data_IF_474213966282
#
_entry.id   IF_474213966282
#
_cell.length_a   1.000
_cell.length_b   1.000
_cell.length_c   1.000
_cell.angle_alpha   90.00
_cell.angle_beta   90.00
_cell.angle_gamma   90.00
#
_symmetry.space_group_name_H-M   'P 1'
#
loop_
_entity.id
_entity.type
_entity.pdbx_description
1 polymer ?
#
# COMPACT_ATOMS: atom_id res chain seq x y z
N UNK A 1 -42.59 -46.68 -38.80
CA UNK A 1 -42.08 -48.19 -38.89
C UNK A 1 -40.14 -47.66 -39.52
N UNK A 2 -39.29 -47.32 -39.13
CA UNK A 2 -38.13 -46.50 -39.96
C UNK A 2 -37.48 -47.20 -39.31
N UNK A 3 -36.87 -48.25 -39.72
CA UNK A 3 -35.25 -49.22 -38.76
C UNK A 3 -34.10 -47.91 -39.35
N UNK A 4 -34.07 -47.81 -38.36
CA UNK A 4 -32.14 -47.01 -38.24
C UNK A 4 -30.79 -48.16 -38.45
N UNK A 5 -30.04 -47.77 -39.03
CA UNK A 5 -29.14 -49.08 -39.50
C UNK A 5 -27.70 -47.74 -39.01
N UNK A 6 -27.27 -48.35 -37.95
CA UNK A 6 -25.89 -48.02 -36.88
C UNK A 6 -24.89 -48.67 -37.95
N UNK A 7 -23.88 -47.67 -38.43
CA UNK A 7 -23.02 -47.28 -39.27
C UNK A 7 -21.44 -47.43 -37.83
N UNK A 8 -21.21 -48.48 -37.30
CA UNK A 8 -19.86 -48.37 -36.70
C UNK A 8 -18.55 -47.91 -37.18
N UNK A 9 -18.32 -46.84 -36.77
CA UNK A 9 -16.73 -46.65 -37.73
C UNK A 9 -15.82 -46.33 -36.75
N UNK A 10 -14.69 -47.73 -36.54
CA UNK A 10 -13.48 -47.55 -35.59
C UNK A 10 -12.61 -46.94 -36.50
N UNK A 11 -12.18 -46.39 -35.59
CA UNK A 11 -10.95 -45.28 -35.80
C UNK A 11 -9.99 -45.83 -35.04
N UNK A 12 -8.93 -46.21 -35.95
CA UNK A 12 -7.68 -46.64 -35.13
C UNK A 12 -6.90 -45.46 -34.84
N UNK A 13 -7.04 -44.92 -33.90
CA UNK A 13 -5.75 -43.70 -33.46
C UNK A 13 -4.18 -44.67 -33.57
N UNK A 14 -3.82 -44.42 -34.14
CA UNK A 14 -2.41 -44.73 -34.31
C UNK A 14 -0.93 -43.30 -33.74
N UNK A 15 -1.14 -43.74 -32.17
CA UNK A 15 -0.29 -43.04 -31.28
C UNK A 15 1.20 -43.04 -32.09
N UNK A 16 1.94 -41.69 -32.51
CA UNK A 16 3.47 -41.23 -32.55
C UNK A 16 3.46 -41.62 -31.37
N UNK A 17 4.58 -42.08 -31.33
CA UNK A 17 6.20 -42.10 -30.10
C UNK A 17 6.60 -40.94 -30.05
N UNK A 18 6.21 -39.89 -29.07
CA UNK A 18 7.43 -38.93 -29.31
C UNK A 18 8.11 -39.36 -28.01
N UNK A 19 9.76 -39.40 -28.90
CA UNK A 19 10.94 -39.35 -28.23
C UNK A 19 11.10 -38.47 -27.11
N UNK A 20 11.44 -38.99 -25.75
CA UNK A 20 12.22 -38.11 -24.91
C UNK A 20 12.85 -37.48 -25.17
N UNK A 21 12.81 -35.75 -25.47
CA UNK A 21 13.64 -34.97 -25.44
C UNK A 21 14.35 -34.72 -23.84
N UNK A 22 15.50 -34.13 -24.06
CA UNK A 22 16.28 -34.06 -23.63
C UNK A 22 15.74 -32.69 -22.63
N UNK A 23 15.31 -33.04 -21.17
CA UNK A 23 15.03 -31.53 -20.29
C UNK A 23 17.00 -30.92 -19.93
N UNK A 24 17.10 -29.82 -20.54
CA UNK A 24 18.38 -29.14 -20.00
C UNK A 24 18.45 -28.88 -18.71
N UNK A 25 19.20 -29.25 -18.18
CA UNK A 25 20.02 -29.49 -16.58
C UNK A 25 19.67 -28.27 -16.39
N UNK A 26 18.28 -27.70 -15.67
CA UNK A 26 18.19 -26.10 -15.18
C UNK A 26 19.30 -25.98 -14.14
N UNK A 27 20.44 -25.22 -14.10
CA UNK A 27 21.69 -24.87 -13.97
C UNK A 27 20.89 -24.08 -12.32
N UNK A 28 20.20 -24.22 -11.35
CA UNK A 28 19.88 -23.41 -10.45
C UNK A 28 20.77 -22.45 -10.12
N UNK A 29 20.59 -21.25 -11.00
CA UNK A 29 21.41 -20.15 -10.44
C UNK A 29 20.79 -19.41 -9.45
N UNK A 30 20.82 -19.83 -8.13
CA UNK A 30 20.75 -19.12 -6.96
C UNK A 30 21.00 -17.76 -7.00
N UNK A 31 20.16 -17.19 -7.55
CA UNK A 31 20.12 -15.43 -7.63
C UNK A 31 19.93 -14.79 -6.44
N UNK A 32 21.42 -14.79 -5.99
CA UNK A 32 21.26 -14.24 -4.55
C UNK A 32 20.52 -12.74 -4.44
N UNK A 33 19.58 -12.80 -3.98
CA UNK A 33 18.53 -11.64 -3.92
C UNK A 33 20.14 -10.54 -4.09
N UNK A 34 19.63 -9.26 -4.92
CA UNK A 34 20.62 -7.93 -4.80
C UNK A 34 20.45 -6.69 -3.94
N UNK A 35 21.56 -6.90 -2.71
CA UNK A 35 21.03 -6.20 -1.84
C UNK A 35 20.39 -4.85 -2.36
N UNK A 36 19.14 -5.02 -0.92
CA UNK A 36 18.30 -3.98 -1.15
C UNK A 36 18.99 -2.97 -0.76
N UNK A 37 18.55 -1.78 -2.10
CA UNK A 37 19.35 -0.69 -1.97
C UNK A 37 18.91 0.27 -0.41
N UNK A 38 20.72 0.18 0.02
CA UNK A 38 20.26 0.76 1.63
C UNK A 38 19.42 2.13 1.73
N UNK A 39 18.30 1.55 2.81
CA UNK A 39 17.43 2.87 2.81
C UNK A 39 18.32 3.98 3.05
N UNK A 40 17.71 5.26 2.19
CA UNK A 40 18.45 6.21 2.68
C UNK A 40 18.52 6.60 4.06
N UNK A 41 18.98 7.18 5.01
CA UNK A 41 18.85 7.40 6.45
C UNK A 41 17.53 8.52 5.82
N UNK A 42 16.70 8.04 6.52
CA UNK A 42 15.37 8.90 6.95
C UNK A 42 15.49 10.35 7.47
N UNK A 43 15.56 11.09 6.57
CA UNK A 43 15.60 12.76 7.06
C UNK A 43 15.43 13.13 8.46
N UNK A 44 16.47 12.98 8.92
CA UNK A 44 15.86 13.20 10.91
C UNK A 44 15.33 14.93 10.47
N UNK A 45 14.37 15.12 11.19
CA UNK A 45 13.80 15.79 11.44
C UNK A 45 14.21 17.32 10.49
N UNK A 46 14.20 17.21 9.21
CA UNK A 46 14.34 18.35 8.18
C UNK A 46 12.72 18.46 8.29
N UNK A 47 12.68 20.16 8.47
CA UNK A 47 11.84 21.09 8.79
C UNK A 47 11.53 21.01 6.86
N UNK A 48 9.96 20.79 6.21
CA UNK A 48 9.54 20.85 5.41
C UNK A 48 9.59 21.78 4.62
N UNK A 49 10.51 22.25 3.24
CA UNK A 49 10.18 23.51 2.71
C UNK A 49 9.09 23.81 2.45
N UNK A 50 9.23 25.21 2.13
CA UNK A 50 7.35 26.25 2.48
C UNK A 50 7.20 25.59 0.77
N UNK A 51 7.85 26.08 -0.27
CA UNK A 51 7.00 24.94 -1.34
C UNK A 51 6.87 24.03 -1.65
N UNK A 52 6.96 22.80 -0.89
CA UNK A 52 6.34 21.88 -1.20
C UNK A 52 5.16 22.02 0.03
N UNK A 53 5.11 22.41 1.43
CA UNK A 53 3.89 22.49 1.87
C UNK A 53 2.70 23.31 1.34
N UNK A 54 3.36 24.31 0.37
CA UNK A 54 2.34 24.85 -0.41
C UNK A 54 1.50 24.17 -1.28
N UNK A 55 2.17 22.74 -1.92
CA UNK A 55 1.68 22.34 -3.30
C UNK A 55 0.11 21.74 -2.72
N UNK A 56 -0.46 21.84 -3.91
CA UNK A 56 -2.05 21.46 -4.29
C UNK A 56 -1.86 20.35 -4.24
N UNK A 57 -2.99 19.00 -4.07
CA UNK A 57 -3.05 17.78 -4.57
C UNK A 57 -3.45 17.91 -5.93
N UNK A 58 -3.09 17.24 -7.03
CA UNK A 58 -4.03 17.71 -8.39
C UNK A 58 -4.65 16.61 -8.49
N UNK A 59 -4.14 15.46 -7.80
CA UNK A 59 -5.73 14.30 -8.05
C UNK A 59 -6.71 14.78 -6.86
N UNK A 60 -7.66 14.50 -7.66
CA UNK A 60 -9.19 14.83 -7.08
C UNK A 60 -9.53 13.60 -6.17
N UNK A 61 -10.00 14.03 -4.72
CA UNK A 61 -10.19 12.95 -4.05
C UNK A 61 -11.58 12.07 -4.37
N UNK A 62 -11.69 11.45 -5.25
CA UNK A 62 -13.16 11.04 -6.07
C UNK A 62 -12.90 9.76 -5.26
N UNK A 63 -13.89 8.91 -5.59
CA UNK A 63 -14.05 7.39 -5.07
C UNK A 63 -12.72 6.88 -5.23
N UNK A 64 -12.16 6.49 -7.15
CA UNK A 64 -11.16 5.62 -7.60
C UNK A 64 -9.75 6.15 -7.03
N UNK A 65 -9.53 7.47 -6.72
CA UNK A 65 -8.56 8.09 -6.55
C UNK A 65 -8.32 7.40 -4.88
N UNK A 66 -8.81 7.24 -4.05
CA UNK A 66 -9.12 7.00 -2.79
C UNK A 66 -9.00 5.53 -2.33
N UNK A 67 -9.51 4.55 -3.59
CA UNK A 67 -9.42 3.21 -3.50
C UNK A 67 -8.17 2.50 -4.15
N UNK A 68 -7.48 3.66 -4.59
CA UNK A 68 -6.26 3.21 -5.11
C UNK A 68 -5.26 3.85 -4.25
N UNK A 69 -5.44 4.36 -3.40
CA UNK A 69 -4.05 5.23 -2.34
C UNK A 69 -4.73 3.92 -0.89
N UNK A 70 -5.84 3.44 -0.93
CA UNK A 70 -6.16 2.05 -0.10
C UNK A 70 -5.59 1.04 -0.33
N UNK A 71 -4.88 0.15 -1.49
CA UNK A 71 -4.93 -0.43 -1.83
C UNK A 71 -3.01 -0.33 -1.86
N UNK A 72 -2.71 1.23 -2.08
CA UNK A 72 -0.80 1.42 -1.87
C UNK A 72 -0.88 1.36 0.02
N UNK A 73 -1.70 1.97 0.41
CA UNK A 73 -1.79 2.20 1.95
C UNK A 73 -1.39 0.53 2.84
N UNK A 74 -2.39 -0.22 2.24
CA UNK A 74 -2.24 -1.53 3.01
C UNK A 74 -1.09 -2.50 2.42
N UNK A 75 -0.62 -2.13 1.47
CA UNK A 75 0.95 -2.42 1.15
C UNK A 75 2.29 -2.06 1.55
N UNK A 76 1.54 -0.83 1.77
CA UNK A 76 3.04 -0.06 2.63
C UNK A 76 3.07 0.50 3.82
N UNK A 77 2.15 0.65 3.86
CA UNK A 77 1.76 1.61 5.26
C UNK A 77 1.28 0.79 6.31
N UNK A 78 0.43 0.13 5.90
CA UNK A 78 -0.15 -0.74 7.23
C UNK A 78 0.44 -1.23 8.38
N UNK A 79 1.44 -1.56 8.26
CA UNK A 79 2.47 -2.42 9.31
C UNK A 79 2.88 -1.46 10.30
N UNK A 80 2.92 0.03 9.90
CA UNK A 80 3.54 1.03 11.15
C UNK A 80 1.75 1.64 11.41
N UNK A 81 0.82 2.42 10.65
CA UNK A 81 -0.14 2.94 10.90
C UNK A 81 -1.33 1.91 11.32
N UNK A 82 -1.32 0.94 11.12
CA UNK A 82 -2.40 -0.14 11.40
C UNK A 82 -3.42 0.05 10.34
N UNK A 83 -4.56 -1.03 10.13
CA UNK A 83 -5.41 -1.01 9.19
C UNK A 83 -6.25 -0.01 9.17
N UNK A 84 -6.67 0.63 10.35
CA UNK A 84 -7.72 1.96 10.21
C UNK A 84 -6.68 3.18 10.75
N UNK A 85 -5.91 3.17 10.18
CA UNK A 85 -4.73 3.88 10.11
C UNK A 85 -4.56 4.83 11.97
N UNK A 86 -4.88 3.90 12.95
CA UNK A 86 -4.80 4.02 14.67
C UNK A 86 -3.74 4.83 14.62
N UNK A 87 -2.83 4.14 14.19
CA UNK A 87 -1.22 4.56 14.78
C UNK A 87 -0.51 3.22 15.02
N UNK A 88 -1.25 2.32 15.32
CA UNK A 88 -1.08 0.54 16.31
C UNK A 88 -1.03 -0.34 15.43
N UNK A 89 -0.11 0.22 14.31
CA UNK A 89 0.24 -1.21 13.83
C UNK A 89 1.60 -2.25 14.59
N UNK A 90 1.58 -3.44 13.77
CA UNK A 90 2.05 -4.51 14.71
C UNK A 90 4.00 -4.05 14.95
N UNK A 91 4.33 -3.16 13.94
CA UNK A 91 5.21 -3.14 13.51
C UNK A 91 5.71 -1.57 14.86
N UNK A 92 4.71 -0.67 14.46
CA UNK A 92 4.39 0.53 15.54
C UNK A 92 4.86 0.19 17.01
N UNK A 93 4.08 -0.97 17.11
CA UNK A 93 3.77 -1.34 18.75
C UNK A 93 5.12 -1.88 19.20
N UNK A 94 5.70 -3.15 18.35
CA UNK A 94 7.09 -3.45 18.13
C UNK A 94 8.25 -2.92 18.54
N UNK A 95 8.71 -1.78 18.14
CA UNK A 95 9.38 -0.17 17.82
C UNK A 95 9.19 0.42 18.92
N UNK A 96 7.62 0.45 19.87
CA UNK A 96 7.23 1.51 20.42
C UNK A 96 7.02 2.75 19.84
N UNK A 97 6.55 2.73 18.75
CA UNK A 97 6.84 4.06 17.84
C UNK A 97 5.22 5.34 18.28
N UNK A 98 5.29 5.91 18.61
CA UNK A 98 3.90 6.86 19.04
C UNK A 98 3.86 7.66 17.46
N UNK A 99 2.49 6.95 17.35
CA UNK A 99 2.38 7.47 15.67
C UNK A 99 0.97 8.21 16.19
N UNK A 100 0.85 8.83 14.32
CA UNK A 100 -0.66 9.59 15.22
C UNK A 100 -1.75 8.41 14.15
N UNK A 101 -2.87 9.10 14.79
CA UNK A 101 -4.02 8.51 14.92
C UNK A 101 -5.15 9.38 13.40
N UNK A 102 -4.94 9.14 12.32
CA UNK A 102 -5.33 9.16 11.17
C UNK A 102 -7.23 9.56 11.27
N UNK A 103 -7.25 8.54 11.92
CA UNK A 103 -9.27 8.68 12.31
C UNK A 103 -9.85 10.38 13.19
N UNK A 104 -8.63 10.48 13.94
CA UNK A 104 -8.83 11.87 14.34
C UNK A 104 -8.38 12.92 13.56
N UNK A 105 -9.58 13.84 13.30
CA UNK A 105 -9.86 14.79 12.41
C UNK A 105 -8.73 16.29 13.04
N UNK A 106 -8.73 16.03 13.78
CA UNK A 106 -7.70 17.02 14.95
C UNK A 106 -6.39 16.90 13.58
N UNK A 107 -5.72 15.89 13.72
CA UNK A 107 -4.43 15.09 13.17
C UNK A 107 -4.41 15.87 11.96
N UNK A 108 -5.04 16.13 11.09
CA UNK A 108 -4.96 17.35 9.91
C UNK A 108 -5.51 18.08 9.93
N UNK A 109 -5.92 19.30 11.17
CA UNK A 109 -6.04 20.18 10.97
C UNK A 109 -5.11 21.31 10.72
N UNK A 110 -3.73 21.43 10.92
CA UNK A 110 -2.90 22.12 10.36
C UNK A 110 -1.85 21.76 9.47
N UNK A 111 -1.96 20.13 8.84
CA UNK A 111 -1.62 19.65 7.84
C UNK A 111 -1.47 19.96 6.42
N UNK A 112 -1.16 20.67 5.46
CA UNK A 112 -1.54 20.72 4.12
C UNK A 112 -1.60 19.37 3.22
N UNK A 113 -1.95 18.95 1.87
CA UNK A 113 -1.90 18.39 1.37
C UNK A 113 -0.35 18.26 0.62
N UNK A 114 0.40 19.35 0.62
CA UNK A 114 1.73 19.51 0.23
C UNK A 114 2.80 18.69 1.44
N UNK A 115 2.77 19.11 2.42
CA UNK A 115 3.14 18.56 3.79
C UNK A 115 3.04 16.72 3.72
N UNK A 116 1.84 16.20 3.97
CA UNK A 116 1.62 15.07 3.31
C UNK A 116 2.07 14.23 2.54
N UNK A 117 1.94 14.76 1.23
CA UNK A 117 2.79 14.65 0.00
C UNK A 117 4.46 14.31 0.06
N UNK A 118 4.88 15.47 1.24
CA UNK A 118 6.35 15.79 1.34
C UNK A 118 6.87 14.67 2.45
N UNK A 119 6.06 14.31 3.37
CA UNK A 119 6.13 13.32 4.01
C UNK A 119 6.19 11.34 3.36
N UNK A 120 5.37 11.37 2.80
CA UNK A 120 5.25 10.35 2.03
C UNK A 120 6.35 9.55 1.24
N UNK A 121 6.47 11.31 0.77
CA UNK A 121 7.43 10.67 -0.86
C UNK A 121 8.94 11.02 -0.28
N UNK A 122 9.39 11.42 0.95
CA UNK A 122 10.89 11.96 1.36
C UNK A 122 10.44 11.16 2.66
N UNK A 123 9.81 10.93 3.87
CA UNK A 123 9.91 10.52 4.67
C UNK A 123 9.88 11.61 5.92
N UNK A 124 9.80 11.07 7.55
CA UNK A 124 10.25 12.07 8.18
C UNK A 124 10.77 11.27 9.84
N UNK A 125 11.62 11.33 10.49
CA UNK A 125 12.08 10.62 11.35
C UNK A 125 12.37 9.06 11.11
N UNK A 126 12.07 8.66 11.57
CA UNK A 126 11.48 7.21 11.49
C UNK A 126 10.77 6.09 10.41
N UNK A 127 10.07 7.66 9.73
CA UNK A 127 9.14 6.79 8.57
C UNK A 127 10.09 6.77 7.12
N UNK A 128 10.41 5.67 7.05
CA UNK A 128 10.86 6.01 5.65
C UNK A 128 9.98 6.34 4.26
N UNK A 129 10.83 7.17 3.45
CA UNK A 129 10.05 8.12 2.28
C UNK A 129 9.88 6.83 0.88
N UNK A 130 9.08 7.26 0.59
CA UNK A 130 8.44 5.56 -0.80
C UNK A 130 8.51 6.83 -2.16
N UNK A 131 9.41 7.71 -2.34
CA UNK A 131 9.28 8.32 -3.74
C UNK A 131 10.54 6.98 -4.56
N UNK A 132 10.83 5.87 -4.08
CA UNK A 132 11.95 4.54 -4.88
C UNK A 132 10.74 4.30 -5.24
N UNK A 133 9.81 4.14 -4.93
CA UNK A 133 8.87 2.75 -5.27
C UNK A 133 7.35 2.78 -5.49
N UNK A 134 7.04 4.72 -5.39
CA UNK A 134 5.60 4.81 -5.92
C UNK A 134 5.76 6.10 -6.62
N UNK A 135 5.21 6.44 -7.77
CA UNK A 135 4.97 7.16 -8.41
C UNK A 135 4.55 8.79 -7.53
N UNK A 136 4.33 10.25 -8.21
CA UNK A 136 4.14 11.27 -7.29
C UNK A 136 2.47 11.12 -7.50
N UNK A 137 1.86 10.77 -8.60
CA UNK A 137 0.15 10.38 -8.59
C UNK A 137 0.03 9.61 -7.63
N UNK A 138 0.95 7.92 -7.32
CA UNK A 138 0.33 7.27 -6.30
C UNK A 138 0.15 7.80 -4.78
N UNK A 139 1.78 8.66 -4.67
CA UNK A 139 1.67 9.81 -3.12
C UNK A 139 0.28 10.44 -3.11
N UNK A 140 0.02 10.89 -4.27
CA UNK A 140 -1.31 11.84 -3.89
C UNK A 140 -2.55 10.94 -3.75
N UNK A 141 -2.56 9.82 -4.32
CA UNK A 141 -3.85 9.13 -3.61
C UNK A 141 -3.70 8.46 -2.78
N UNK A 142 -2.55 8.12 -1.63
CA UNK A 142 -2.01 7.95 -0.56
C UNK A 142 -2.76 9.10 0.17
N UNK A 143 -2.08 10.67 0.21
CA UNK A 143 -2.74 11.76 1.09
C UNK A 143 -4.62 11.55 0.40
N UNK A 144 -4.79 11.34 -0.62
CA UNK A 144 -6.45 11.26 -0.59
C UNK A 144 -6.89 9.92 0.31
N UNK A 145 -6.40 9.04 0.33
CA UNK A 145 -7.18 8.08 1.11
C UNK A 145 -6.58 8.46 2.70
N UNK A 146 -5.33 8.66 3.25
CA UNK A 146 -5.29 8.99 4.65
C UNK A 146 -6.32 10.05 4.56
N UNK A 147 -5.99 11.29 4.16
CA UNK A 147 -7.47 12.29 4.75
C UNK A 147 -8.86 11.64 4.70
N UNK A 148 -9.24 10.46 3.90
CA UNK A 148 -10.51 10.02 3.67
C UNK A 148 -10.72 9.28 4.99
N UNK A 149 -9.54 8.89 5.75
CA UNK A 149 -9.95 7.80 7.73
C UNK A 149 -10.34 8.85 7.93
N UNK A 150 -9.88 10.15 8.36
CA UNK A 150 -10.82 11.09 9.70
C UNK A 150 -12.04 11.44 9.22
N UNK A 151 -12.88 11.70 8.07
CA UNK A 151 -13.75 11.49 7.28
C UNK A 151 -14.67 10.64 7.91
N UNK A 152 -14.61 9.44 8.11
CA UNK A 152 -15.40 8.08 8.50
C UNK A 152 -15.19 7.47 9.65
N UNK A 153 -15.10 8.49 10.31
CA UNK A 153 -14.92 8.46 12.14
C UNK A 153 -16.04 9.43 12.70
N UNK A 154 -17.01 9.13 13.71
CA UNK A 154 -17.36 9.83 14.50
C UNK A 154 -16.78 10.72 15.07
N UNK A 155 -17.10 11.85 15.32
CA UNK A 155 -16.21 12.59 16.46
C UNK A 155 -16.15 11.91 17.76
N UNK A 156 -15.03 11.82 18.12
CA UNK A 156 -14.66 11.21 19.49
C UNK A 156 -15.76 11.67 20.56
N UNK A 157 -16.54 11.15 21.11
CA UNK A 157 -17.35 11.32 22.61
C UNK A 157 -16.24 12.10 23.15
N UNK A 158 -16.80 13.69 23.69
CA UNK A 158 -15.55 13.97 25.16
C UNK A 158 -15.50 13.06 26.14
N UNK A 159 -14.54 12.98 26.63
CA UNK A 159 -13.62 12.10 27.70
C UNK A 159 -14.02 12.77 28.30
N UNK A 160 -15.50 11.88 29.13
CA UNK A 160 -16.27 12.70 30.53
C UNK A 160 -14.94 12.48 31.48
N UNK A 161 -14.05 13.99 31.62
CA UNK A 161 -13.54 14.15 33.17
C UNK A 161 -14.23 14.31 34.12
N UNK A 162 -14.49 12.67 34.64
CA UNK A 162 -15.10 12.43 36.01
C UNK A 162 -14.32 13.64 36.93
N UNK A 163 -14.57 14.40 37.90
CA UNK A 163 -13.76 14.72 38.53
C UNK A 163 -13.50 13.66 39.67
N UNK A 164 -12.37 13.67 40.30
CA UNK A 164 -12.25 12.68 41.41
C UNK A 164 -12.69 13.77 42.82
N UNK A 165 -13.56 13.05 43.04
CA UNK A 165 -14.05 13.26 44.39
C UNK A 165 -13.13 12.60 45.42
#
# INVERSE_FOLDING_TARGET
MWKAAIVTLAFIFLAPMVSSQDQPKDTNTQQTPAPAPAATPAAADSKIPAEDAKRVNPVKPVASSIADGKHLYESQCLMCHGKDGDGKGDLAVDMKLNLRDFRDAATFKESTDGELFYIISKGKGDMPGAADRLSPTQCWNLVNYVRSLSSKTPPAKPKDDKPKG
#
